data_IF_573732605400
#
_entry.id   IF_573732605400
#
_cell.length_a   1.000
_cell.length_b   1.000
_cell.length_c   1.000
_cell.angle_alpha   90.00
_cell.angle_beta   90.00
_cell.angle_gamma   90.00
#
_symmetry.space_group_name_H-M   'P 1'
#
loop_
_entity.id
_entity.type
_entity.pdbx_description
1 polymer ?
#
# COMPACT_ATOMS: atom_id res chain seq x y z
N UNK A 1 -42.46 -11.89 -48.54
CA UNK A 1 -42.55 -10.96 -47.15
C UNK A 1 -42.11 -11.53 -45.77
N UNK A 2 -40.92 -11.55 -45.50
CA UNK A 2 -40.24 -11.82 -44.18
C UNK A 2 -40.65 -11.43 -43.11
N UNK A 3 -40.98 -11.01 -41.82
CA UNK A 3 -41.72 -10.38 -40.51
C UNK A 3 -40.08 -10.45 -39.75
N UNK A 4 -39.91 -9.84 -38.86
CA UNK A 4 -39.18 -9.93 -37.60
C UNK A 4 -37.64 -10.59 -37.78
N UNK A 5 -36.57 -9.21 -38.17
CA UNK A 5 -35.48 -9.38 -37.33
C UNK A 5 -35.45 -8.81 -36.26
N UNK A 6 -35.58 -9.29 -34.81
CA UNK A 6 -35.43 -8.50 -33.52
C UNK A 6 -34.20 -7.42 -33.66
N UNK A 7 -34.25 -6.17 -33.25
CA UNK A 7 -32.82 -5.48 -32.99
C UNK A 7 -32.24 -6.40 -31.72
N UNK A 8 -30.95 -6.33 -31.90
CA UNK A 8 -29.59 -6.92 -31.18
C UNK A 8 -29.98 -6.16 -29.81
N UNK A 9 -29.93 -6.67 -28.57
CA UNK A 9 -29.44 -5.42 -27.93
C UNK A 9 -28.34 -5.11 -28.09
N UNK A 10 -27.85 -3.73 -28.47
CA UNK A 10 -26.46 -3.46 -28.65
C UNK A 10 -26.34 -3.11 -27.08
N UNK A 11 -25.34 -3.41 -26.87
CA UNK A 11 -24.94 -3.77 -25.37
C UNK A 11 -24.01 -2.25 -25.08
N UNK A 12 -25.16 -1.47 -25.06
CA UNK A 12 -24.60 -0.35 -24.67
C UNK A 12 -23.59 -0.30 -23.22
N UNK A 13 -22.38 -0.82 -23.42
CA UNK A 13 -21.03 -0.61 -22.30
C UNK A 13 -20.68 0.45 -22.53
N UNK A 14 -21.29 1.56 -21.49
CA UNK A 14 -20.97 2.90 -21.28
C UNK A 14 -19.09 2.70 -20.85
N UNK A 15 -18.57 2.60 -22.21
CA UNK A 15 -17.07 2.78 -21.93
C UNK A 15 -16.47 4.10 -21.12
N UNK A 16 -15.77 3.91 -20.44
CA UNK A 16 -14.64 4.73 -19.39
C UNK A 16 -14.22 5.74 -20.40
N UNK A 17 -14.27 6.71 -20.17
CA UNK A 17 -14.04 8.31 -20.91
C UNK A 17 -12.49 7.89 -20.11
N UNK A 18 -11.16 7.56 -20.69
CA UNK A 18 -9.95 8.08 -20.68
C UNK A 18 -9.98 9.52 -20.55
N UNK A 19 -8.61 9.80 -19.34
CA UNK A 19 -8.38 11.04 -18.80
C UNK A 19 -7.07 10.99 -19.08
N UNK A 20 -6.51 11.33 -19.75
CA UNK A 20 -4.86 12.00 -19.61
C UNK A 20 -4.12 12.65 -18.59
N UNK A 21 -3.51 12.67 -17.63
CA UNK A 21 -2.82 13.92 -16.52
C UNK A 21 -1.42 13.90 -17.31
N UNK A 22 -1.01 15.39 -16.91
CA UNK A 22 -1.96 16.36 -17.02
C UNK A 22 -3.38 16.76 -17.91
N UNK A 23 -4.16 17.00 -17.63
CA UNK A 23 -5.79 17.39 -18.40
C UNK A 23 -4.76 18.50 -19.49
N UNK A 24 -5.30 18.34 -20.63
CA UNK A 24 -4.89 18.96 -22.15
C UNK A 24 -4.82 20.69 -21.96
N UNK A 25 -5.85 21.15 -21.08
CA UNK A 25 -5.51 22.21 -20.76
C UNK A 25 -4.74 22.80 -19.91
N UNK A 26 -3.77 21.48 -18.93
CA UNK A 26 -2.86 22.39 -18.26
C UNK A 26 -1.42 21.86 -19.01
N UNK A 27 -1.26 21.92 -19.95
CA UNK A 27 -0.03 20.98 -20.50
C UNK A 27 1.25 21.58 -20.70
N UNK A 28 1.35 23.47 -20.64
CA UNK A 28 2.09 24.58 -21.09
C UNK A 28 2.29 24.70 -18.66
N UNK A 29 1.64 24.00 -18.36
CA UNK A 29 1.88 24.04 -16.68
C UNK A 29 3.01 23.44 -16.35
N UNK A 30 3.83 23.73 -15.33
CA UNK A 30 4.91 22.95 -14.80
C UNK A 30 4.22 22.04 -14.11
N UNK A 31 4.69 20.81 -14.00
CA UNK A 31 4.25 19.63 -13.32
C UNK A 31 4.07 20.31 -11.55
N UNK A 32 5.63 20.54 -11.18
CA UNK A 32 5.24 20.80 -9.90
C UNK A 32 4.14 21.54 -9.04
N UNK A 33 4.06 22.97 -10.22
CA UNK A 33 3.18 23.88 -9.64
C UNK A 33 1.40 22.84 -9.98
N UNK A 34 1.28 22.27 -10.52
CA UNK A 34 0.36 21.59 -10.62
C UNK A 34 -0.28 20.73 -9.28
N UNK A 35 0.93 20.48 -8.69
CA UNK A 35 0.83 19.46 -7.21
C UNK A 35 0.91 20.25 -6.30
N UNK A 36 1.80 21.48 -6.13
CA UNK A 36 1.65 22.41 -5.30
C UNK A 36 0.08 23.02 -5.03
N UNK A 37 -0.81 22.93 -6.21
CA UNK A 37 -2.28 23.63 -6.07
C UNK A 37 -3.32 22.18 -6.01
N UNK A 38 -2.78 20.95 -6.08
CA UNK A 38 -3.67 19.93 -6.38
C UNK A 38 -3.40 19.89 -4.31
N UNK A 39 -2.31 19.90 -3.58
CA UNK A 39 -2.03 19.75 -2.20
C UNK A 39 -2.96 20.66 -1.51
N UNK A 40 -2.67 22.38 -1.82
CA UNK A 40 -3.43 23.50 -1.64
C UNK A 40 -4.98 22.84 -1.67
N UNK A 41 -5.53 22.63 -2.51
CA UNK A 41 -7.21 22.08 -2.36
C UNK A 41 -7.40 20.66 -1.92
N UNK A 42 -6.35 19.73 -1.56
CA UNK A 42 -6.48 18.78 -0.64
C UNK A 42 -7.84 18.57 0.37
N UNK A 43 -7.52 19.85 1.47
CA UNK A 43 -8.38 19.93 2.89
C UNK A 43 -10.03 20.39 2.36
N UNK A 44 -10.27 20.88 1.25
CA UNK A 44 -11.34 20.90 0.43
C UNK A 44 -12.13 19.56 -0.06
N UNK A 45 -11.51 18.40 -0.83
CA UNK A 45 -11.56 17.03 -1.44
C UNK A 45 -11.56 16.26 -0.37
N UNK A 46 -10.65 16.22 0.73
CA UNK A 46 -10.21 14.76 1.33
C UNK A 46 -11.65 14.70 2.49
N UNK A 47 -11.62 13.24 2.36
CA UNK A 47 -13.24 12.98 3.07
C UNK A 47 -14.18 13.54 2.64
N UNK A 48 -14.44 14.02 1.12
CA UNK A 48 -16.12 14.19 0.69
C UNK A 48 -16.29 13.64 -0.77
N UNK A 49 -16.60 12.04 -0.47
CA UNK A 49 -17.09 11.86 -1.35
C UNK A 49 -18.16 11.50 -2.40
N UNK A 50 -19.05 12.80 -2.01
CA UNK A 50 -19.98 13.67 -2.67
C UNK A 50 -18.99 14.24 -3.98
N UNK A 51 -18.19 14.51 -4.39
CA UNK A 51 -17.14 15.15 -4.96
C UNK A 51 -16.30 14.24 -6.04
N UNK A 52 -15.90 13.27 -5.49
CA UNK A 52 -15.12 12.22 -5.62
C UNK A 52 -15.82 11.51 -7.05
N UNK A 53 -14.70 11.46 -8.21
CA UNK A 53 -15.07 11.18 -9.45
C UNK A 53 -14.53 9.71 -9.84
N UNK A 54 -13.93 8.72 -8.98
CA UNK A 54 -13.93 7.28 -8.94
C UNK A 54 -14.09 6.64 -7.74
N UNK A 55 -13.92 5.18 -7.60
CA UNK A 55 -14.41 4.56 -6.84
C UNK A 55 -13.09 3.35 -7.04
N UNK A 56 -12.70 2.98 -5.78
CA UNK A 56 -11.19 2.05 -6.12
C UNK A 56 -12.16 1.46 -4.55
N UNK A 57 -12.02 -0.31 -4.95
CA UNK A 57 -12.44 -1.29 -4.11
C UNK A 57 -11.06 -1.86 -3.99
N UNK A 58 -10.75 -1.97 -3.17
CA UNK A 58 -9.63 -3.27 -2.81
C UNK A 58 -9.93 -4.11 -1.94
N UNK A 59 -10.09 -5.52 -2.68
CA UNK A 59 -10.13 -6.96 -1.80
C UNK A 59 -9.09 -6.84 -0.51
N UNK A 60 -10.20 -7.17 0.71
CA UNK A 60 -9.01 -7.58 1.89
C UNK A 60 -9.53 -9.50 2.10
N UNK A 61 -8.20 -9.77 2.13
CA UNK A 61 -7.80 -11.24 2.00
C UNK A 61 -8.56 -11.13 3.22
N UNK A 62 -9.36 -12.46 3.51
CA UNK A 62 -9.81 -12.81 4.96
C UNK A 62 -9.00 -13.68 5.52
N UNK A 63 -8.96 -12.77 6.60
CA UNK A 63 -8.31 -13.51 8.05
C UNK A 63 -9.50 -14.22 7.92
N UNK A 64 -9.19 -15.49 8.24
CA UNK A 64 -9.62 -16.51 8.23
C UNK A 64 -10.60 -15.98 9.84
N UNK A 65 -11.55 -15.68 10.37
CA UNK A 65 -11.88 -15.62 11.39
C UNK A 65 -11.36 -17.21 12.27
N UNK A 66 -10.28 -16.64 13.33
CA UNK A 66 -9.59 -17.46 13.92
C UNK A 66 -11.17 -18.20 15.08
N UNK A 67 -11.83 -19.39 14.36
CA UNK A 67 -12.25 -19.69 15.33
C UNK A 67 -11.91 -20.20 16.49
N UNK A 68 -11.43 -18.98 17.43
CA UNK A 68 -10.75 -19.61 18.73
C UNK A 68 -12.06 -20.88 19.25
N UNK A 69 -11.91 -21.89 19.62
CA UNK A 69 -12.59 -23.08 19.96
C UNK A 69 -12.78 -22.56 21.08
N UNK A 70 -14.09 -22.57 21.08
CA UNK A 70 -14.97 -21.77 22.29
C UNK A 70 -14.46 -23.05 23.63
N UNK A 71 -13.71 -22.31 24.19
CA UNK A 71 -14.18 -22.85 26.07
C UNK A 71 -15.37 -23.23 26.39
N UNK A 72 -15.83 -24.22 25.87
CA UNK A 72 -17.01 -24.75 27.28
C UNK A 72 -17.00 -24.08 28.75
N UNK A 73 -17.46 -23.38 28.87
CA UNK A 73 -17.28 -22.75 30.39
C UNK A 73 -19.03 -22.97 30.68
N UNK A 74 -19.10 -24.61 31.41
CA UNK A 74 -20.48 -24.59 31.60
C UNK A 74 -21.00 -23.76 32.73
N UNK A 75 -22.32 -23.60 32.44
CA UNK A 75 -23.07 -22.71 33.76
C UNK A 75 -24.55 -22.33 33.06
N UNK A 76 -25.45 -22.40 33.12
CA UNK A 76 -26.55 -23.17 34.18
C UNK A 76 -28.29 -22.85 33.91
N UNK A 77 -28.95 -23.51 34.31
CA UNK A 77 -30.15 -24.02 33.90
C UNK A 77 -31.11 -22.90 34.82
N UNK A 78 -31.56 -22.22 34.33
CA UNK A 78 -33.03 -21.53 34.33
C UNK A 78 -33.48 -20.10 33.89
N UNK A 79 -34.28 -20.51 32.61
CA UNK A 79 -35.47 -18.84 32.52
C UNK A 79 -36.80 -20.11 31.03
N UNK A 80 -37.43 -20.26 32.02
CA UNK A 80 -38.57 -20.69 31.51
C UNK A 80 -39.57 -19.48 30.53
N UNK A 81 -39.10 -19.46 29.11
CA UNK A 81 -40.42 -18.86 28.19
C UNK A 81 -40.89 -20.74 27.29
N UNK A 82 -42.34 -20.46 27.34
CA UNK A 82 -43.51 -21.30 27.02
C UNK A 82 -43.32 -20.93 25.93
N UNK A 83 -42.83 -21.47 24.51
CA UNK A 83 -43.89 -21.05 23.00
C UNK A 83 -44.50 -22.45 22.73
N UNK A 84 -45.58 -22.65 22.50
CA UNK A 84 -46.87 -23.26 21.66
C UNK A 84 -46.04 -24.28 20.96
N UNK A 85 -45.79 -25.48 20.97
CA UNK A 85 -46.06 -26.16 19.87
C UNK A 85 -47.35 -26.14 18.84
N UNK A 86 -46.94 -25.87 17.26
CA UNK A 86 -47.69 -25.58 16.10
C UNK A 86 -47.25 -26.71 15.28
N UNK A 87 -48.74 -27.70 15.19
CA UNK A 87 -48.05 -28.97 13.98
C UNK A 87 -48.35 -28.57 13.00
N UNK A 88 -47.46 -28.11 11.89
CA UNK A 88 -47.93 -28.25 10.70
C UNK A 88 -46.44 -27.76 10.00
N UNK A 89 -46.07 -29.19 9.84
CA UNK A 89 -45.09 -29.22 8.87
C UNK A 89 -44.77 -29.64 7.33
N UNK A 90 -45.59 -28.32 6.71
CA UNK A 90 -45.84 -28.16 5.05
C UNK A 90 -45.57 -26.54 4.53
N UNK A 91 -44.36 -26.58 4.77
CA UNK A 91 -43.64 -25.69 4.58
C UNK A 91 -41.80 -25.50 3.64
N UNK A 92 -41.77 -25.74 2.35
CA UNK A 92 -40.23 -25.65 2.15
C UNK A 92 -39.28 -24.66 2.74
N UNK A 93 -38.55 -24.89 3.67
CA UNK A 93 -37.52 -24.53 4.06
C UNK A 93 -36.65 -24.44 2.83
N UNK A 94 -36.63 -23.29 1.77
CA UNK A 94 -35.32 -23.01 1.26
C UNK A 94 -34.37 -22.31 2.28
N UNK A 95 -33.65 -22.90 2.26
CA UNK A 95 -31.77 -22.47 2.93
C UNK A 95 -31.43 -21.85 2.45
N UNK A 96 -31.86 -20.03 2.48
CA UNK A 96 -31.09 -18.94 1.42
C UNK A 96 -29.58 -19.20 1.29
N UNK A 97 -28.79 -19.44 0.36
CA UNK A 97 -27.46 -19.12 0.40
C UNK A 97 -27.20 -18.00 1.36
N UNK A 98 -26.02 -18.53 2.27
CA UNK A 98 -25.71 -17.05 2.96
C UNK A 98 -24.28 -16.98 2.08
N UNK A 99 -24.92 -15.60 1.19
CA UNK A 99 -23.72 -15.33 0.30
C UNK A 99 -22.90 -14.55 1.24
N UNK A 100 -21.69 -15.42 1.15
CA UNK A 100 -20.51 -14.83 1.84
C UNK A 100 -19.71 -13.77 1.02
N UNK A 101 -19.88 -12.18 1.19
CA UNK A 101 -19.22 -11.23 0.08
C UNK A 101 -17.52 -11.21 1.02
N UNK A 102 -16.52 -11.14 0.45
CA UNK A 102 -15.48 -11.10 0.89
C UNK A 102 -15.33 -9.93 1.97
N UNK A 103 -14.98 -9.16 2.50
CA UNK A 103 -14.64 -8.06 2.91
C UNK A 103 -13.49 -7.60 1.82
N UNK A 104 -14.51 -5.56 1.77
CA UNK A 104 -13.59 -5.32 0.87
C UNK A 104 -13.27 -3.31 1.49
N UNK A 105 -12.70 -2.78 1.01
CA UNK A 105 -12.40 -1.30 0.98
C UNK A 105 -12.94 -0.90 -0.05
N UNK A 106 -14.34 0.17 0.23
CA UNK A 106 -14.12 0.95 -0.77
C UNK A 106 -13.83 2.28 -0.21
N UNK A 107 -13.30 3.02 -1.81
CA UNK A 107 -12.93 4.26 -1.35
C UNK A 107 -13.27 5.41 -2.76
N UNK A 108 -14.16 6.29 -2.31
CA UNK A 108 -14.26 7.06 -3.11
C UNK A 108 -13.45 8.33 -3.20
N UNK A 109 -12.41 8.54 -4.87
CA UNK A 109 -11.29 9.27 -4.34
C UNK A 109 -11.62 10.27 -5.68
N UNK A 110 -10.92 10.53 -5.74
CA UNK A 110 -10.51 11.86 -7.00
C UNK A 110 -9.62 11.37 -8.13
N UNK A 111 -9.43 11.27 -9.06
CA UNK A 111 -8.74 10.87 -10.34
C UNK A 111 -7.30 11.61 -10.67
N UNK A 112 -7.38 13.55 -10.27
CA UNK A 112 -6.39 13.52 -10.43
C UNK A 112 -4.98 13.37 -9.53
N UNK A 113 -5.59 13.39 -8.35
CA UNK A 113 -4.53 13.23 -6.98
C UNK A 113 -4.07 11.96 -7.28
N UNK A 114 -4.81 11.10 -7.79
CA UNK A 114 -4.07 9.40 -7.90
C UNK A 114 -3.18 9.28 -9.09
N UNK A 115 -3.52 9.94 -9.85
CA UNK A 115 -2.94 10.35 -11.26
C UNK A 115 -1.54 10.91 -11.63
N UNK A 116 -2.18 12.07 -10.62
CA UNK A 116 -0.32 12.96 -10.20
C UNK A 116 0.34 12.18 -9.54
N UNK A 117 0.32 11.32 -8.78
CA UNK A 117 1.08 10.81 -7.50
C UNK A 117 1.38 8.82 -8.09
N UNK A 118 0.91 8.11 -9.18
CA UNK A 118 0.45 6.86 -9.24
C UNK A 118 1.05 6.91 -10.97
N UNK A 119 1.81 6.37 -11.38
CA UNK A 119 2.30 6.54 -12.75
C UNK A 119 1.34 5.19 -13.06
N UNK A 120 1.04 4.21 -12.25
CA UNK A 120 -0.05 2.63 -12.62
C UNK A 120 -1.82 3.57 -12.62
N UNK A 121 -1.84 4.45 -11.80
CA UNK A 121 -3.18 4.32 -11.53
C UNK A 121 -3.36 5.66 -12.72
N UNK A 122 -2.63 6.55 -13.00
CA UNK A 122 -1.91 7.70 -14.16
C UNK A 122 -2.97 6.49 -16.04
N UNK A 123 -2.32 5.82 -15.96
CA UNK A 123 -1.99 4.60 -17.15
C UNK A 123 -3.12 4.67 -17.48
N UNK A 124 -3.59 3.35 -16.26
CA UNK A 124 -5.08 2.71 -15.89
C UNK A 124 -6.21 3.65 -16.33
N UNK A 125 -6.19 4.70 -15.69
CA UNK A 125 -7.04 6.09 -16.37
C UNK A 125 -7.41 6.47 -17.67
N UNK A 126 -5.85 6.89 -18.24
CA UNK A 126 -5.55 7.18 -19.79
C UNK A 126 -6.05 6.14 -20.35
N UNK A 127 -6.80 4.66 -19.67
CA UNK A 127 -6.96 3.82 -20.74
C UNK A 127 -6.36 2.73 -21.20
N UNK A 128 -5.06 2.46 -20.83
CA UNK A 128 -3.91 1.93 -21.11
C UNK A 128 -5.10 -0.09 -20.14
N UNK A 129 -4.57 -0.89 -20.90
CA UNK A 129 -4.74 -2.30 -20.34
C UNK A 129 -4.25 -2.93 -19.20
N UNK A 130 -4.89 -3.14 -18.15
CA UNK A 130 -4.41 -3.26 -17.00
C UNK A 130 -3.18 -4.62 -17.36
N UNK A 131 -3.41 -5.79 -17.82
CA UNK A 131 -2.60 -6.67 -18.45
C UNK A 131 -1.29 -6.00 -18.75
N UNK A 132 -1.36 -4.98 -19.43
CA UNK A 132 0.34 -4.52 -20.29
C UNK A 132 0.67 -3.73 -19.16
N UNK A 133 0.27 -3.41 -18.14
CA UNK A 133 0.84 -2.53 -16.72
C UNK A 133 1.37 -3.43 -15.74
N UNK A 134 1.09 -4.43 -15.48
CA UNK A 134 0.92 -5.50 -14.88
C UNK A 134 2.92 -5.99 -14.88
N UNK A 135 2.37 -6.51 -16.64
CA UNK A 135 3.97 -7.23 -17.25
C UNK A 135 4.86 -6.09 -17.63
N UNK A 136 4.59 -4.78 -17.70
CA UNK A 136 6.02 -3.22 -17.43
C UNK A 136 6.55 -3.58 -16.32
N UNK A 137 5.26 -3.29 -14.96
CA UNK A 137 5.90 -3.60 -13.47
C UNK A 137 6.85 -4.45 -12.86
N UNK A 138 6.32 -5.77 -13.97
CA UNK A 138 7.15 -7.08 -13.63
C UNK A 138 8.46 -7.41 -13.75
N UNK A 139 8.74 -6.58 -15.59
CA UNK A 139 10.38 -6.77 -15.78
C UNK A 139 11.19 -6.35 -14.78
N UNK A 140 11.15 -6.84 -13.45
CA UNK A 140 12.58 -6.47 -12.82
C UNK A 140 13.84 -7.48 -13.50
N UNK A 141 14.95 -6.97 -13.49
CA UNK A 141 16.14 -7.36 -14.31
C UNK A 141 16.49 -8.80 -14.07
N UNK A 142 15.81 -9.51 -12.68
CA UNK A 142 16.38 -10.54 -12.24
C UNK A 142 15.35 -11.78 -13.16
N UNK A 143 14.40 -11.14 -13.61
CA UNK A 143 13.76 -12.27 -14.49
C UNK A 143 12.38 -13.20 -14.24
N UNK A 144 12.08 -13.15 -12.82
CA UNK A 144 11.31 -14.15 -12.60
C UNK A 144 9.83 -13.00 -12.58
N UNK A 145 9.02 -13.98 -13.54
CA UNK A 145 7.40 -13.60 -14.04
C UNK A 145 7.30 -13.90 -12.71
N UNK A 146 6.54 -12.75 -11.85
CA UNK A 146 5.62 -14.00 -10.54
C UNK A 146 4.05 -13.93 -11.27
N UNK A 147 3.70 -15.02 -11.49
CA UNK A 147 2.48 -15.50 -11.82
C UNK A 147 1.47 -15.03 -10.65
N UNK A 148 1.03 -13.94 -10.92
CA UNK A 148 -0.36 -13.08 -10.49
C UNK A 148 -1.93 -14.00 -10.71
N UNK A 149 -2.29 -14.81 -10.07
CA UNK A 149 -3.77 -15.67 -9.93
C UNK A 149 -4.62 -14.37 -11.19
N UNK A 150 -5.78 -14.96 -11.68
CA UNK A 150 -6.32 -13.76 -12.63
C UNK A 150 -7.05 -13.15 -11.45
N UNK A 151 -7.39 -14.08 -10.33
CA UNK A 151 -8.00 -13.03 -9.56
C UNK A 151 -8.04 -11.87 -8.72
N UNK A 152 -6.26 -11.96 -8.90
CA UNK A 152 -6.18 -10.62 -8.20
C UNK A 152 -5.32 -9.59 -9.31
N UNK A 153 -5.69 -9.33 -10.34
CA UNK A 153 -5.86 -8.58 -11.45
C UNK A 153 -6.51 -7.35 -11.25
N UNK A 154 -5.87 -5.67 -11.41
CA UNK A 154 -6.67 -4.91 -11.28
C UNK A 154 -7.60 -4.91 -12.30
N UNK A 155 -8.72 -4.33 -12.50
CA UNK A 155 -9.75 -4.70 -13.71
C UNK A 155 -10.92 -3.14 -13.47
N UNK A 156 -11.20 -2.25 -14.30
CA UNK A 156 -12.35 -1.63 -14.58
C UNK A 156 -13.49 -2.52 -14.31
N UNK A 157 -14.62 -2.06 -13.45
CA UNK A 157 -15.49 -2.91 -13.46
C UNK A 157 -16.83 -1.59 -14.72
N UNK A 158 -17.81 -2.11 -14.53
CA UNK A 158 -18.90 -1.60 -15.53
C UNK A 158 -19.55 -0.26 -14.55
N UNK A 159 -19.29 0.67 -15.19
CA UNK A 159 -19.41 1.79 -14.43
C UNK A 159 -19.86 3.33 -15.37
N UNK A 160 -20.13 4.13 -14.90
CA UNK A 160 -20.45 5.59 -15.44
C UNK A 160 -19.59 5.98 -15.97
N UNK A 161 -19.56 6.56 -17.56
CA UNK A 161 -18.21 7.26 -17.99
C UNK A 161 -17.81 8.12 -16.83
N UNK A 162 -18.34 9.19 -16.11
CA UNK A 162 -17.75 10.01 -15.29
C UNK A 162 -17.47 9.23 -13.94
N UNK A 163 -17.23 8.22 -13.65
CA UNK A 163 -17.01 7.28 -12.26
C UNK A 163 -16.52 6.39 -12.16
N UNK A 164 -15.46 5.72 -12.90
CA UNK A 164 -14.69 4.58 -13.01
C UNK A 164 -14.70 3.89 -12.04
N UNK A 165 -15.25 2.83 -11.42
CA UNK A 165 -15.05 1.38 -10.52
C UNK A 165 -13.92 0.38 -10.82
N UNK A 166 -12.89 0.63 -9.84
CA UNK A 166 -11.88 -0.07 -10.01
C UNK A 166 -11.65 -0.62 -8.90
N UNK A 167 -11.65 -2.42 -9.18
CA UNK A 167 -11.28 -3.35 -8.59
C UNK A 167 -9.28 -2.93 -8.72
N UNK A 168 -8.56 -2.60 -7.55
CA UNK A 168 -7.38 -2.94 -6.72
C UNK A 168 -7.28 -3.58 -6.28
N UNK A 169 -6.38 -4.87 -6.64
CA UNK A 169 -6.08 -6.05 -5.19
C UNK A 169 -4.26 -5.30 -5.41
N UNK A 170 -4.28 -4.98 -3.99
CA UNK A 170 -2.93 -4.32 -3.68
C UNK A 170 -1.94 -5.22 -2.76
N UNK A 171 -0.82 -5.38 -2.58
CA UNK A 171 0.17 -6.08 -1.87
C UNK A 171 -0.62 -6.25 -0.23
N UNK A 172 -0.67 -5.35 0.00
CA UNK A 172 -0.97 -4.85 1.59
C UNK A 172 -2.48 -3.89 1.87
N UNK A 173 -3.56 -4.52 1.86
CA UNK A 173 -5.21 -3.63 1.64
C UNK A 173 -4.57 -3.00 2.59
N UNK A 174 -3.99 -3.06 3.73
CA UNK A 174 -4.25 -2.49 5.83
C UNK A 174 -3.88 -1.22 5.59
N UNK A 175 -2.74 -1.09 4.69
CA UNK A 175 -1.74 -0.09 4.23
C UNK A 175 -1.78 1.17 3.56
N UNK A 176 -3.02 0.87 2.53
CA UNK A 176 -3.14 1.22 1.17
C UNK A 176 -3.89 2.77 1.24
N UNK A 177 -4.46 2.80 2.39
CA UNK A 177 -5.44 4.60 2.87
C UNK A 177 -4.56 5.86 3.08
N UNK A 178 -2.93 5.08 3.59
CA UNK A 178 -2.13 6.10 3.87
C UNK A 178 -1.33 6.34 2.91
N UNK A 179 -0.88 5.60 1.80
CA UNK A 179 -0.66 6.66 0.72
C UNK A 179 -1.91 6.93 -0.18
N UNK A 180 -3.05 6.58 -0.24
CA UNK A 180 -4.20 7.84 -0.45
C UNK A 180 -4.03 9.21 -0.17
N UNK A 181 -3.55 9.10 1.25
CA UNK A 181 -3.92 10.07 2.04
C UNK A 181 -2.56 11.07 1.96
N UNK A 182 -1.24 10.42 1.51
CA UNK A 182 0.03 11.24 1.61
C UNK A 182 -0.43 11.44 -0.62
N UNK A 183 -0.59 10.92 -0.99
CA UNK A 183 -1.03 11.38 -2.56
C UNK A 183 -1.67 12.83 -2.55
N UNK A 184 -2.66 12.94 -1.36
CA UNK A 184 -3.27 14.04 -1.52
C UNK A 184 -2.69 15.42 -0.95
N UNK A 185 -2.18 14.92 0.36
CA UNK A 185 -1.70 16.42 1.29
C UNK A 185 -0.12 16.20 1.11
N UNK A 186 0.55 15.40 0.50
CA UNK A 186 2.10 15.06 0.07
C UNK A 186 2.79 15.02 1.49
N UNK A 187 2.13 14.42 2.87
CA UNK A 187 2.69 14.66 4.28
C UNK A 187 2.86 13.42 4.12
N UNK A 188 4.07 12.97 5.07
CA UNK A 188 4.41 11.94 5.48
C UNK A 188 4.24 11.09 7.03
N UNK A 189 3.62 12.43 7.60
CA UNK A 189 3.53 12.12 8.98
C UNK A 189 2.98 11.57 9.51
N UNK A 190 1.45 11.09 8.83
CA UNK A 190 0.72 10.23 8.91
C UNK A 190 1.23 8.45 9.41
N UNK A 191 1.96 8.20 8.04
CA UNK A 191 3.05 7.18 7.85
C UNK A 191 3.43 6.65 8.81
N UNK A 192 4.69 7.53 9.09
CA UNK A 192 5.62 7.71 10.15
C UNK A 192 4.97 7.12 11.27
N UNK A 193 4.31 8.36 12.18
CA UNK A 193 3.55 8.08 13.20
C UNK A 193 2.68 6.17 12.74
N UNK A 194 1.74 5.91 12.08
CA UNK A 194 1.54 4.16 11.67
C UNK A 194 2.43 3.38 11.94
N UNK A 195 4.06 3.59 11.39
CA UNK A 195 4.94 2.98 11.59
C UNK A 195 5.71 2.53 12.69
N UNK A 196 5.63 3.47 13.62
CA UNK A 196 6.47 3.95 15.07
C UNK A 196 4.99 2.79 15.83
N UNK A 197 3.95 3.28 15.72
CA UNK A 197 2.83 2.53 17.00
C UNK A 197 2.95 0.70 16.02
N UNK A 198 3.11 0.84 14.94
CA UNK A 198 3.25 -0.91 14.65
C UNK A 198 1.89 -0.80 14.03
N UNK A 199 0.87 -0.37 13.59
CA UNK A 199 -0.08 -0.42 12.87
C UNK A 199 -0.17 -0.99 11.65
N UNK A 200 0.74 -0.57 10.80
CA UNK A 200 1.16 -1.01 9.28
C UNK A 200 2.26 -1.54 9.40
N UNK A 201 2.58 -2.52 8.50
CA UNK A 201 3.51 -3.34 8.41
C UNK A 201 4.82 -2.48 7.12
N UNK A 202 6.21 -2.02 7.47
CA UNK A 202 7.11 -1.19 6.26
C UNK A 202 7.21 -2.05 4.76
N UNK A 203 7.10 -3.29 5.06
CA UNK A 203 7.12 -4.36 3.93
C UNK A 203 5.83 -4.23 3.09
N UNK A 204 4.85 -4.21 3.58
CA UNK A 204 3.39 -3.50 2.90
C UNK A 204 3.28 -2.56 1.86
N UNK A 205 4.15 -1.58 3.03
CA UNK A 205 3.82 -0.32 1.81
C UNK A 205 4.59 -0.06 1.11
N UNK A 206 6.15 -0.40 1.24
CA UNK A 206 7.32 -0.85 0.14
C UNK A 206 6.37 -1.18 -0.99
N UNK A 207 5.95 -2.71 -0.83
CA UNK A 207 5.22 -3.35 -2.00
C UNK A 207 4.07 -2.83 -2.62
N UNK A 208 3.49 -1.60 -1.62
CA UNK A 208 2.27 -1.31 -2.30
C UNK A 208 2.89 -0.10 -3.00
N UNK A 209 4.10 0.95 -2.67
CA UNK A 209 5.19 1.98 -3.62
C UNK A 209 5.19 1.10 -4.35
N UNK A 210 5.86 0.43 -4.67
CA UNK A 210 6.56 -0.25 -6.09
C UNK A 210 5.39 -0.53 -6.79
N UNK A 211 4.35 -1.18 -6.67
CA UNK A 211 2.85 -1.80 -6.91
C UNK A 211 2.42 -0.69 -7.87
N UNK A 212 2.28 0.61 -7.34
CA UNK A 212 1.56 1.62 -7.81
C UNK A 212 2.38 2.58 -8.58
N UNK A 213 3.63 2.47 -8.86
CA UNK A 213 4.89 2.76 -9.41
C UNK A 213 4.47 4.56 -8.66
N UNK A 214 4.65 4.73 -7.67
CA UNK A 214 4.35 5.71 -7.08
C UNK A 214 6.41 6.47 -6.80
N UNK A 215 5.92 8.00 -7.28
CA UNK A 215 7.92 8.80 -6.88
C UNK A 215 8.71 8.35 -6.16
N UNK A 216 9.97 8.80 -6.42
CA UNK A 216 11.15 8.72 -5.57
C UNK A 216 11.06 9.01 -4.03
N UNK A 217 10.12 10.19 -3.90
CA UNK A 217 10.54 11.08 -2.51
C UNK A 217 9.55 9.67 -1.67
N UNK A 218 8.84 9.12 -1.78
CA UNK A 218 7.90 8.56 -0.70
C UNK A 218 8.79 7.39 -0.21
N UNK A 219 9.72 6.30 -1.47
CA UNK A 219 10.84 5.46 -1.49
C UNK A 219 12.01 6.03 -0.34
N UNK A 220 12.21 7.20 -0.68
CA UNK A 220 13.14 7.95 -0.07
C UNK A 220 12.97 7.78 1.52
N UNK A 221 11.75 8.42 1.94
CA UNK A 221 10.93 8.13 3.38
C UNK A 221 11.06 7.26 3.53
N UNK A 222 10.61 5.98 2.99
CA UNK A 222 10.49 4.65 3.48
C UNK A 222 11.76 4.13 3.89
N UNK A 223 13.05 4.20 2.83
CA UNK A 223 14.42 4.09 3.23
C UNK A 223 15.15 4.69 4.25
N UNK A 224 14.55 5.96 4.41
CA UNK A 224 15.49 6.62 5.70
C UNK A 224 14.33 6.14 6.99
N UNK A 225 13.23 5.96 6.76
CA UNK A 225 13.16 5.26 8.04
C UNK A 225 13.06 4.15 8.39
N UNK A 226 13.27 3.17 7.73
CA UNK A 226 13.73 1.73 7.98
C UNK A 226 15.30 1.37 7.99
N UNK A 227 16.46 2.39 7.39
CA UNK A 227 17.90 2.99 7.98
C UNK A 227 17.68 3.19 9.85
N UNK A 228 16.95 4.13 9.99
CA UNK A 228 17.09 4.49 11.03
C UNK A 228 16.43 3.47 12.43
N UNK A 229 15.05 3.25 11.90
CA UNK A 229 14.41 1.63 12.67
C UNK A 229 15.52 0.68 12.62
N UNK A 230 16.35 0.22 12.08
CA UNK A 230 17.04 -1.06 12.12
C UNK A 230 18.62 -0.58 13.22
N UNK A 231 18.56 0.66 13.04
CA UNK A 231 19.82 1.19 13.23
C UNK A 231 19.76 2.24 14.46
N UNK A 232 18.98 1.64 15.90
CA UNK A 232 18.31 3.21 16.90
C UNK A 232 19.70 3.58 17.69
N UNK A 233 20.96 3.40 17.49
CA UNK A 233 22.29 4.12 17.73
C UNK A 233 22.64 4.56 17.67
N UNK A 234 22.38 5.07 15.94
CA UNK A 234 23.04 6.13 15.16
C UNK A 234 22.24 7.14 15.26
N UNK A 235 21.02 7.64 15.42
CA UNK A 235 20.52 8.77 15.40
C UNK A 235 20.49 9.41 16.80
N UNK A 236 20.52 8.41 18.11
CA UNK A 236 20.73 8.66 19.48
C UNK A 236 21.70 9.52 19.69
N UNK A 237 22.89 9.75 19.20
CA UNK A 237 23.79 10.52 19.36
C UNK A 237 23.45 11.88 18.78
N UNK A 238 22.34 12.48 20.06
CA UNK A 238 21.91 13.96 20.06
C UNK A 238 23.36 14.67 19.70
N UNK A 239 23.08 16.22 19.68
CA UNK A 239 24.76 17.04 19.59
C UNK A 239 25.44 16.89 20.37
N UNK A 240 26.08 16.20 20.33
CA UNK A 240 27.18 15.62 21.30
C UNK A 240 27.81 17.03 21.88
N UNK A 241 27.52 17.51 22.91
CA UNK A 241 27.97 18.99 22.81
C UNK A 241 28.89 19.39 22.72
N UNK A 242 30.41 20.29 21.78
CA UNK A 242 31.33 21.07 21.75
C UNK A 242 31.95 21.12 23.17
N UNK A 243 32.46 20.21 23.69
CA UNK A 243 33.46 19.90 24.61
C UNK A 243 34.52 19.61 23.99
N UNK A 244 35.48 20.83 22.87
CA UNK A 244 36.97 20.90 22.71
C UNK A 244 37.80 19.80 22.47
N UNK A 245 38.05 20.10 21.25
CA UNK A 245 40.11 19.95 21.53
C UNK A 245 40.46 20.74 19.68
N UNK A 246 40.49 21.80 19.55
CA UNK A 246 40.92 22.23 18.43
C UNK A 246 42.78 21.14 18.10
N UNK A 247 43.06 21.84 16.53
CA UNK A 247 44.12 21.42 15.83
C UNK A 247 44.58 20.08 15.48
N UNK A 248 44.50 19.27 14.07
CA UNK A 248 45.28 18.79 13.04
C UNK A 248 44.41 19.12 11.77
N UNK A 249 45.71 20.36 11.42
CA UNK A 249 45.81 20.43 10.06
C UNK A 249 46.64 19.56 9.37
N UNK A 250 45.56 18.43 8.94
CA UNK A 250 45.96 17.46 7.51
C UNK A 250 45.53 17.78 6.05
N UNK A 251 46.35 18.86 5.53
CA UNK A 251 46.54 19.03 4.01
C UNK A 251 46.50 17.64 3.47
N UNK A 252 45.55 17.20 2.91
CA UNK A 252 45.81 16.13 1.82
C UNK A 252 44.99 16.78 0.82
N UNK A 253 46.02 17.09 -0.05
CA UNK A 253 45.85 17.34 -1.32
C UNK A 253 45.76 15.76 -2.26
N UNK A 254 44.43 16.10 -2.95
CA UNK A 254 44.25 14.60 -3.30
C UNK A 254 44.10 14.86 -4.71
N UNK A 255 45.66 14.84 -5.64
CA UNK A 255 46.07 14.20 -7.01
C UNK A 255 44.78 13.85 -7.50
N UNK A 256 44.21 14.32 -8.60
CA UNK A 256 43.52 13.76 -9.69
C UNK A 256 44.17 13.16 -10.42
N UNK A 257 45.38 11.96 -10.81
CA UNK A 257 45.88 11.66 -11.80
C UNK A 257 44.29 11.21 -12.72
N UNK A 258 43.97 11.70 -13.50
CA UNK A 258 43.25 11.18 -14.83
C UNK A 258 44.14 10.37 -16.03
N UNK A 259 43.66 9.17 -15.30
CA UNK A 259 43.98 7.95 -16.20
C UNK A 259 42.85 7.24 -16.99
N UNK A 260 42.41 7.74 -18.37
CA UNK A 260 41.67 6.93 -19.17
C UNK A 260 41.84 5.57 -19.31
N UNK A 261 41.44 4.51 -19.34
CA UNK A 261 41.50 3.27 -20.08
C UNK A 261 40.28 2.66 -20.32
N UNK A 262 40.22 2.43 -21.49
CA UNK A 262 38.98 1.54 -22.20
C UNK A 262 39.82 -0.06 -22.04
N UNK A 263 39.34 -1.25 -21.34
CA UNK A 263 39.26 -2.39 -21.78
C UNK A 263 38.07 -3.14 -21.37
N UNK A 264 37.69 -3.75 -22.52
CA UNK A 264 36.48 -4.75 -22.58
C UNK A 264 37.25 -6.05 -21.82
N UNK A 265 36.40 -6.88 -21.44
CA UNK A 265 35.88 -8.37 -21.23
C UNK A 265 37.16 -8.90 -20.71
N UNK A 266 36.78 -9.86 -19.15
CA UNK A 266 36.99 -11.12 -19.03
C UNK A 266 36.37 -11.64 -17.57
N UNK A 267 35.89 -13.17 -17.85
CA UNK A 267 35.34 -13.96 -16.75
C UNK A 267 36.88 -13.83 -15.76
N UNK A 268 36.67 -14.61 -13.88
CA UNK A 268 36.59 -15.07 -13.38
C UNK A 268 36.48 -15.95 -11.86
N UNK A 269 35.85 -16.92 -11.75
CA UNK A 269 35.77 -16.97 -10.23
C UNK A 269 36.97 -17.47 -8.97
N UNK A 270 36.69 -17.23 -7.94
CA UNK A 270 37.64 -18.22 -6.86
C UNK A 270 37.96 -17.17 -5.75
N UNK A 271 37.89 -17.03 -4.62
CA UNK A 271 38.19 -17.78 -3.45
C UNK A 271 38.98 -16.15 -2.82
N UNK A 272 38.65 -16.39 -1.85
CA UNK A 272 39.44 -16.17 -0.17
C UNK A 272 39.34 -15.38 0.69
N UNK A 273 38.47 -15.44 2.14
CA UNK A 273 39.06 -15.97 3.13
C UNK A 273 40.07 -15.17 3.98
N UNK A 274 39.25 -14.84 5.21
CA UNK A 274 40.30 -14.00 6.27
C UNK A 274 39.87 -12.46 6.57
N UNK A 275 39.21 -12.19 7.47
CA UNK A 275 40.30 -11.36 8.69
C UNK A 275 39.03 -11.08 9.77
N UNK A 276 39.13 -10.02 10.77
CA UNK A 276 39.09 -11.02 12.07
C UNK A 276 38.58 -11.10 13.47
N UNK A 277 38.79 -12.13 14.63
CA UNK A 277 38.58 -11.81 15.83
C UNK A 277 38.80 -10.31 15.88
N UNK A 278 38.02 -9.30 17.18
CA UNK A 278 38.49 -8.39 17.83
C UNK A 278 37.40 -8.52 18.65
N UNK A 279 38.30 -7.99 20.38
CA UNK A 279 38.09 -8.60 21.53
C UNK A 279 37.71 -8.04 22.45
N UNK A 280 36.98 -8.22 23.83
CA UNK A 280 35.82 -8.09 24.69
C UNK A 280 35.85 -6.61 25.26
N UNK A 281 35.17 -5.72 25.98
CA UNK A 281 35.23 -5.49 27.24
C UNK A 281 35.07 -4.17 27.11
N UNK A 282 33.81 -3.87 27.79
CA UNK A 282 33.34 -2.61 28.82
C UNK A 282 32.06 -2.99 29.06
N UNK A 283 31.38 -3.33 30.13
CA UNK A 283 30.16 -3.35 30.72
C UNK A 283 29.68 -1.68 31.55
N UNK A 284 28.49 -1.13 30.59
CA UNK A 284 27.81 0.04 31.57
C UNK A 284 26.35 0.02 31.76
N UNK A 285 26.57 -0.80 32.86
CA UNK A 285 24.89 -0.77 33.44
C UNK A 285 24.09 0.32 33.16
N UNK A 286 23.17 0.52 32.13
CA UNK A 286 22.06 1.49 31.99
C UNK A 286 20.83 1.43 31.51
N UNK A 287 19.85 0.79 32.22
CA UNK A 287 18.85 0.35 31.98
C UNK A 287 18.00 0.65 30.84
N UNK A 288 17.93 -0.61 30.33
CA UNK A 288 16.97 -1.84 29.03
C UNK A 288 15.94 -1.10 29.04
N UNK A 289 16.02 -0.19 28.07
CA UNK A 289 14.50 -0.43 26.89
C UNK A 289 14.53 -0.72 25.69
N UNK A 290 14.65 -2.19 25.84
CA UNK A 290 14.77 -3.38 24.88
C UNK A 290 13.78 -3.11 23.52
N UNK A 291 14.05 -2.30 22.59
CA UNK A 291 13.61 -2.29 21.69
C UNK A 291 14.70 -2.97 20.53
N UNK A 292 15.14 -4.03 20.83
CA UNK A 292 15.77 -4.79 19.53
C UNK A 292 15.49 -6.02 19.35
N UNK A 293 15.21 -6.60 17.90
CA UNK A 293 15.08 -7.58 17.28
C UNK A 293 14.79 -9.06 17.52
N UNK A 294 14.16 -9.36 18.44
CA UNK A 294 13.61 -10.41 18.94
C UNK A 294 12.16 -10.61 19.15
N UNK A 295 11.15 -9.52 18.33
CA UNK A 295 9.49 -9.72 18.77
C UNK A 295 9.46 -10.95 17.63
N UNK A 296 9.11 -11.69 17.88
CA UNK A 296 7.83 -12.88 17.69
C UNK A 296 7.04 -11.82 17.23
N UNK A 297 6.02 -12.12 16.35
CA UNK A 297 4.66 -11.74 15.88
C UNK A 297 4.12 -11.57 16.75
N UNK A 298 4.14 -10.17 17.12
CA UNK A 298 3.13 -9.46 17.79
C UNK A 298 2.00 -10.47 17.97
N UNK A 299 0.93 -10.71 19.04
CA UNK A 299 -0.21 -10.97 18.45
C UNK A 299 -1.23 -10.06 18.52
N UNK A 300 -1.72 -10.02 17.90
CA UNK A 300 -2.96 -8.80 17.05
C UNK A 300 -3.91 -9.29 17.84
N UNK A 301 -4.10 -7.79 19.17
CA UNK A 301 -4.67 -8.04 19.90
C UNK A 301 -5.29 -6.28 20.26
N UNK A 302 -6.25 -5.75 19.74
CA UNK A 302 -7.50 -4.92 19.63
C UNK A 302 -6.51 -3.51 19.17
N UNK A 303 -7.38 -3.32 18.07
CA UNK A 303 -7.52 -1.66 17.84
C UNK A 303 -8.51 -1.83 16.39
N UNK A 304 -9.74 -2.34 16.51
CA UNK A 304 -10.35 -2.12 15.03
C UNK A 304 -11.37 -0.93 15.93
N UNK A 305 -11.39 0.17 15.73
CA UNK A 305 -12.38 1.39 16.02
C UNK A 305 -12.06 2.52 15.93
N UNK A 306 -12.12 3.08 14.55
CA UNK A 306 -12.67 4.52 13.75
C UNK A 306 -11.99 4.67 12.40
N UNK A 307 -12.13 2.81 11.90
CA UNK A 307 -12.62 3.78 10.01
C UNK A 307 -13.97 3.32 10.10
N UNK A 308 -15.28 4.32 10.59
CA UNK A 308 -16.44 4.12 10.15
C UNK A 308 -16.43 3.50 8.33
N UNK A 309 -16.53 2.63 8.78
CA UNK A 309 -17.21 0.88 7.29
C UNK A 309 -18.39 2.15 6.95
N UNK A 310 -18.72 3.04 5.91
CA UNK A 310 -19.98 2.99 5.23
C UNK A 310 -20.56 1.58 5.14
N UNK A 311 -21.19 0.76 5.91
CA UNK A 311 -22.06 0.33 5.19
C UNK A 311 -23.41 0.25 4.37
N UNK A 312 -23.56 0.12 3.52
CA UNK A 312 -24.19 0.01 2.35
C UNK A 312 -25.65 -0.53 2.36
#
# INVERSE_FOLDING_TARGET
MDPTALPSPSSFHSFFTARPFPPPALADVPIDYIFDQLHNLAPHYWNRPETADCTIIVPVPNHTPSYSPATSSESSPDSSIRFAADPNPTGRRATEPVIYVPPRLTLRLHMDYLSAKSSFLRALFSGASPLDLIQTLHLSPCGQRLHVPPNRLPRLLPSSPSNPVVLLPVPDPHSIHLLFHWMYFGDTDQIESCLDQGLVHWEGLARNVEYLGLPTEIKVFLGRWYGNWRLPARNRRGPASYAAEPDDDSDAELDYDDDQDESEEDESDVYSMYSPHTDEGAHTILEDRQRGRTQGVRPLARLCGQFQMCSA
#
